data_IF_999819745968
#
_entry.id   IF_999819745968
#
_cell.length_a   1.000
_cell.length_b   1.000
_cell.length_c   1.000
_cell.angle_alpha   90.00
_cell.angle_beta   90.00
_cell.angle_gamma   90.00
#
_symmetry.space_group_name_H-M   'P 1'
#
loop_
_entity.id
_entity.type
_entity.pdbx_description
1 polymer ?
#
# COMPACT_ATOMS: atom_id res chain seq x y z
N UNK A 1 -1.34 -10.23 41.02
CA UNK A 1 -0.21 -10.04 40.40
C UNK A 1 -0.36 -10.65 39.31
N UNK A 2 -0.15 -9.75 38.06
CA UNK A 2 -0.53 -9.09 37.07
C UNK A 2 0.84 -8.83 36.09
N UNK A 3 1.30 -9.70 35.51
CA UNK A 3 2.75 -9.38 35.12
C UNK A 3 2.96 -8.61 33.99
N UNK A 4 4.36 -7.70 34.00
CA UNK A 4 4.53 -6.53 33.98
C UNK A 4 4.67 -6.74 32.03
N UNK A 5 4.06 -7.74 31.45
CA UNK A 5 4.51 -7.91 30.01
C UNK A 5 2.93 -7.06 28.95
N UNK A 6 2.02 -7.22 30.13
CA UNK A 6 0.47 -6.57 29.37
C UNK A 6 0.28 -5.30 29.24
N UNK A 7 1.32 -4.73 30.24
CA UNK A 7 1.31 -2.77 30.39
C UNK A 7 2.02 -2.22 29.26
N UNK A 8 3.04 -3.41 28.93
CA UNK A 8 3.90 -2.73 27.28
C UNK A 8 3.17 -2.92 26.27
N UNK A 9 1.87 -2.96 25.86
CA UNK A 9 0.66 -3.33 24.49
C UNK A 9 -0.09 -1.83 25.12
N UNK A 10 -0.15 -1.41 26.46
CA UNK A 10 -1.19 -0.49 26.72
C UNK A 10 -0.25 0.84 26.70
N UNK A 11 0.84 0.86 26.82
CA UNK A 11 1.56 2.43 26.80
C UNK A 11 1.76 3.30 25.30
N UNK A 12 0.12 3.28 24.99
CA UNK A 12 0.35 4.29 23.93
C UNK A 12 -0.14 5.39 23.95
N UNK A 13 -0.50 5.85 25.32
CA UNK A 13 -1.40 7.17 26.09
C UNK A 13 -0.31 7.91 27.11
N UNK A 14 0.89 7.34 27.06
CA UNK A 14 1.94 8.16 28.34
C UNK A 14 2.82 9.30 27.54
N UNK A 15 3.08 10.13 27.80
CA UNK A 15 3.77 11.05 26.95
C UNK A 15 5.09 11.03 26.60
N UNK A 16 5.57 10.64 25.13
CA UNK A 16 6.13 10.30 24.04
C UNK A 16 6.59 10.24 22.88
N UNK A 17 5.99 11.60 22.38
CA UNK A 17 6.33 12.30 20.46
C UNK A 17 6.94 10.79 20.19
N UNK A 18 6.03 9.69 19.47
CA UNK A 18 6.88 8.62 18.73
C UNK A 18 8.00 9.06 18.18
N UNK A 19 8.85 8.25 18.60
CA UNK A 19 10.47 8.43 18.43
C UNK A 19 10.70 8.88 16.94
N UNK A 20 10.77 10.45 16.64
CA UNK A 20 10.31 11.21 15.51
C UNK A 20 9.33 10.70 14.24
N UNK A 21 8.74 10.52 14.54
CA UNK A 21 7.49 11.02 13.49
C UNK A 21 7.59 9.82 12.66
N UNK A 22 8.01 8.54 13.14
CA UNK A 22 7.96 6.79 11.99
C UNK A 22 6.68 6.17 12.43
N UNK A 23 5.74 6.86 13.07
CA UNK A 23 4.24 6.08 13.16
C UNK A 23 3.31 6.81 11.98
N UNK A 24 3.94 8.29 10.89
CA UNK A 24 3.48 9.02 10.12
C UNK A 24 4.29 8.57 8.89
N UNK A 25 5.30 7.78 9.07
CA UNK A 25 6.31 8.01 7.91
C UNK A 25 7.35 7.16 7.82
N UNK A 26 7.47 6.17 6.83
CA UNK A 26 8.52 5.40 6.63
C UNK A 26 7.88 3.85 7.34
N UNK A 27 8.69 2.73 6.87
CA UNK A 27 8.11 1.08 6.81
C UNK A 27 7.59 0.81 7.84
N UNK A 28 7.98 1.71 9.16
CA UNK A 28 7.39 1.67 10.61
C UNK A 28 5.93 1.93 10.95
N UNK A 29 5.58 2.97 9.59
CA UNK A 29 4.29 3.55 9.66
C UNK A 29 3.33 2.36 9.41
N UNK A 30 3.25 1.98 8.44
CA UNK A 30 2.69 0.74 7.67
C UNK A 30 2.29 -0.25 8.78
N UNK A 31 0.82 -1.13 8.46
CA UNK A 31 0.09 -1.91 9.36
C UNK A 31 0.17 -3.14 7.97
N UNK A 32 -0.08 -4.65 8.42
CA UNK A 32 -0.67 -5.27 7.56
C UNK A 32 -1.78 -4.92 6.47
N UNK A 33 -1.08 -4.88 5.20
CA UNK A 33 -2.66 -4.76 4.17
C UNK A 33 -3.78 -5.01 3.85
N UNK A 34 -5.27 -4.88 4.32
CA UNK A 34 -6.20 -5.38 4.78
C UNK A 34 -7.37 -5.15 3.37
N UNK A 35 -6.79 -4.23 2.67
CA UNK A 35 -8.00 -3.71 1.27
C UNK A 35 -8.37 -5.04 0.44
N UNK A 36 -7.46 -5.71 0.13
CA UNK A 36 -7.44 -7.16 -0.87
C UNK A 36 -8.30 -8.21 -0.43
N UNK A 37 -8.02 -9.03 0.67
CA UNK A 37 -8.47 -9.42 1.66
C UNK A 37 -9.73 -8.97 1.97
N UNK A 38 -9.93 -7.61 2.34
CA UNK A 38 -11.41 -7.33 3.16
C UNK A 38 -12.58 -7.30 1.34
N UNK A 39 -11.97 -7.18 0.21
CA UNK A 39 -12.72 -6.88 -1.14
C UNK A 39 -12.48 -8.53 -1.76
N UNK A 40 -11.79 -9.57 -1.20
CA UNK A 40 -11.92 -10.69 -1.75
C UNK A 40 -12.88 -11.61 -0.63
N UNK A 41 -12.86 -11.24 0.29
CA UNK A 41 -13.99 -11.57 1.47
C UNK A 41 -15.59 -11.19 0.62
N UNK A 42 -15.86 -9.88 0.72
CA UNK A 42 -17.26 -9.74 0.02
C UNK A 42 -17.50 -9.84 -1.17
N UNK A 43 -16.18 -10.38 -2.15
CA UNK A 43 -16.62 -10.54 -3.63
C UNK A 43 -17.45 -12.39 -3.59
N UNK A 44 -16.39 -13.17 -2.33
CA UNK A 44 -16.53 -14.26 -2.01
C UNK A 44 -18.33 -14.84 -1.54
N UNK A 45 -18.29 -13.55 -0.53
CA UNK A 45 -19.95 -14.05 0.12
C UNK A 45 -21.07 -12.91 -0.87
N UNK A 46 -20.58 -12.38 -1.16
CA UNK A 46 -21.68 -11.82 -2.23
C UNK A 46 -21.78 -11.13 -3.47
N UNK A 47 -20.70 -11.76 -4.14
CA UNK A 47 -20.35 -11.22 -5.12
C UNK A 47 -20.85 -12.36 -6.65
N UNK A 48 -20.71 -11.84 -7.47
CA UNK A 48 -21.00 -12.57 -8.44
C UNK A 48 -20.54 -12.93 -9.86
N UNK A 49 -19.12 -11.89 -10.01
CA UNK A 49 -17.98 -12.12 -10.75
C UNK A 49 -16.88 -12.49 -10.91
N UNK A 50 -15.83 -13.24 -11.38
CA UNK A 50 -14.69 -13.84 -11.12
C UNK A 50 -14.15 -12.45 -10.64
N UNK A 51 -12.90 -12.52 -9.79
CA UNK A 51 -12.16 -11.61 -9.32
C UNK A 51 -11.06 -11.26 -10.83
N UNK A 52 -10.81 -12.17 -11.76
CA UNK A 52 -9.74 -11.70 -12.86
C UNK A 52 -10.85 -10.95 -14.09
N UNK A 53 -12.20 -11.09 -13.70
CA UNK A 53 -12.84 -9.79 -14.71
C UNK A 53 -13.05 -8.54 -13.71
N UNK A 54 -13.51 -8.19 -12.67
CA UNK A 54 -13.45 -7.17 -11.93
C UNK A 54 -12.04 -6.52 -12.07
N UNK A 55 -10.87 -7.06 -11.93
CA UNK A 55 -9.84 -6.39 -11.86
C UNK A 55 -8.81 -5.81 -13.62
N UNK A 56 -9.89 -6.37 -14.13
CA UNK A 56 -9.02 -6.25 -15.34
C UNK A 56 -9.55 -4.94 -16.15
N UNK A 57 -10.60 -3.91 -15.50
CA UNK A 57 -10.44 -2.41 -16.09
C UNK A 57 -8.61 -1.95 -15.23
N UNK A 58 -8.72 -2.34 -14.25
CA UNK A 58 -7.88 -1.55 -13.00
C UNK A 58 -6.19 -1.90 -13.38
N UNK A 59 -5.78 -3.45 -14.21
CA UNK A 59 -4.88 -3.40 -15.22
C UNK A 59 -4.57 -2.78 -16.37
N UNK A 60 -5.94 -2.54 -16.98
CA UNK A 60 -5.51 -1.58 -17.89
C UNK A 60 -5.18 0.00 -18.30
N UNK A 61 -5.77 0.39 -17.26
CA UNK A 61 -5.78 2.02 -16.63
C UNK A 61 -4.36 1.86 -16.30
N UNK A 62 -3.50 0.69 -15.38
CA UNK A 62 -2.20 0.58 -14.87
C UNK A 62 -1.96 0.58 -16.02
N UNK A 63 -1.82 -0.08 -16.83
CA UNK A 63 -0.49 -0.63 -18.49
C UNK A 63 -0.69 0.88 -19.45
N UNK A 64 -2.01 1.26 -19.81
CA UNK A 64 -1.97 1.73 -20.53
C UNK A 64 -2.13 3.58 -20.17
N UNK A 65 -2.21 3.92 -19.01
CA UNK A 65 -2.66 5.05 -18.19
C UNK A 65 -3.71 5.88 -18.23
N UNK A 66 -3.57 6.57 -17.33
CA UNK A 66 -4.90 7.22 -16.95
C UNK A 66 -4.36 8.92 -17.22
N UNK A 67 -5.06 10.15 -17.55
CA UNK A 67 -5.05 10.81 -17.09
C UNK A 67 -5.14 11.64 -15.94
N UNK A 68 -4.01 12.62 -15.34
CA UNK A 68 -3.81 12.66 -14.46
C UNK A 68 -5.12 14.01 -14.25
N UNK A 69 -5.37 13.87 -13.32
CA UNK A 69 -6.94 14.78 -12.48
C UNK A 69 -6.14 16.03 -12.24
N UNK A 70 -7.14 16.81 -11.69
CA UNK A 70 -6.90 18.23 -10.69
C UNK A 70 -6.49 18.01 -9.24
N UNK A 71 -7.41 17.04 -8.58
CA UNK A 71 -7.33 16.77 -7.47
C UNK A 71 -5.95 15.87 -7.24
N UNK A 72 -5.22 14.83 -8.35
CA UNK A 72 -4.04 14.15 -8.18
C UNK A 72 -2.71 15.45 -8.27
N UNK A 73 -3.24 16.22 -9.37
CA UNK A 73 -1.82 16.80 -9.57
C UNK A 73 -1.87 17.78 -8.35
N UNK A 74 -2.87 18.08 -7.53
CA UNK A 74 -2.63 19.16 -6.12
C UNK A 74 -2.05 18.45 -5.00
N UNK A 75 -3.00 16.82 -4.81
CA UNK A 75 -1.66 16.30 -3.57
C UNK A 75 0.14 16.26 -3.99
N UNK A 76 0.14 16.21 -5.33
CA UNK A 76 1.94 16.05 -5.34
C UNK A 76 2.47 17.72 -5.23
N UNK A 77 2.02 18.13 -5.54
CA UNK A 77 2.38 19.62 -5.28
C UNK A 77 3.21 19.98 -4.03
N UNK A 78 3.97 21.18 -3.95
CA UNK A 78 5.09 21.16 -2.65
C UNK A 78 3.95 21.74 -1.21
N UNK A 79 2.91 22.77 -2.08
CA UNK A 79 2.15 23.31 -1.26
C UNK A 79 1.14 22.59 -0.16
N UNK A 80 1.20 21.24 -0.60
CA UNK A 80 0.02 20.26 -0.20
C UNK A 80 0.98 19.50 0.82
N UNK A 81 0.99 19.56 2.13
CA UNK A 81 1.86 19.11 3.24
C UNK A 81 2.87 18.55 2.98
N UNK A 82 3.96 19.32 2.16
CA UNK A 82 5.15 19.09 1.75
C UNK A 82 5.35 17.76 1.35
N UNK A 83 4.25 17.52 0.30
CA UNK A 83 3.76 15.84 -0.82
C UNK A 83 5.53 15.77 -1.80
N UNK A 84 5.37 16.96 -2.21
CA UNK A 84 7.18 16.95 -3.23
C UNK A 84 8.22 16.78 -2.81
N UNK A 85 8.52 17.36 -1.38
CA UNK A 85 9.78 16.98 -0.57
C UNK A 85 9.54 15.34 -0.21
N UNK A 86 8.62 14.78 -0.08
CA UNK A 86 8.41 13.45 0.66
C UNK A 86 8.57 12.75 -0.29
N UNK A 87 7.88 13.21 -1.88
CA UNK A 87 8.25 11.86 -2.60
C UNK A 87 9.53 11.98 -3.36
N UNK A 88 10.35 12.82 -3.26
CA UNK A 88 11.46 13.40 -3.57
C UNK A 88 12.41 12.55 -2.51
N UNK A 89 12.08 12.22 -1.65
CA UNK A 89 12.98 11.75 -0.72
C UNK A 89 12.91 10.38 -0.46
N UNK A 90 12.29 9.58 -1.46
CA UNK A 90 12.22 8.43 -2.35
C UNK A 90 12.30 8.07 -3.35
N UNK A 91 13.16 7.39 -3.86
CA UNK A 91 13.25 7.69 -5.39
C UNK A 91 12.32 6.23 -6.30
N UNK A 92 11.16 5.73 -5.13
CA UNK A 92 10.49 4.31 -6.30
C UNK A 92 9.42 5.16 -6.24
N UNK A 93 8.59 6.18 -4.98
CA UNK A 93 8.22 7.08 -5.00
C UNK A 93 8.21 8.07 -6.36
N UNK A 94 9.19 8.74 -6.20
CA UNK A 94 9.39 9.80 -7.23
C UNK A 94 9.61 9.21 -8.82
N UNK A 95 9.88 8.10 -8.99
CA UNK A 95 9.74 7.30 -10.24
C UNK A 95 8.24 6.96 -10.89
N UNK A 96 7.60 6.79 -9.83
CA UNK A 96 6.15 6.89 -9.81
C UNK A 96 5.16 8.02 -10.42
N UNK A 97 5.37 8.37 -9.22
CA UNK A 97 4.47 9.78 -9.32
C UNK A 97 5.00 10.93 -9.69
N UNK A 98 6.16 11.04 -10.17
CA UNK A 98 6.69 13.07 -11.17
C UNK A 98 7.22 12.05 -12.17
N UNK A 99 7.06 13.80 -13.10
CA UNK A 99 7.61 13.36 -14.38
C UNK A 99 8.95 14.12 -14.34
N UNK A 100 9.74 13.59 -14.55
CA UNK A 100 11.02 14.36 -14.50
C UNK A 100 11.07 15.26 -13.32
N UNK A 101 10.93 14.44 -12.43
CA UNK A 101 11.18 15.33 -10.53
C UNK A 101 10.70 16.20 -10.65
N UNK A 102 8.55 16.43 -11.45
CA UNK A 102 7.85 17.18 -11.38
C UNK A 102 6.54 16.83 -11.21
N UNK A 103 5.48 17.20 -10.20
CA UNK A 103 4.28 16.83 -10.35
C UNK A 103 3.93 16.75 -11.74
N UNK A 104 2.48 15.57 -11.84
CA UNK A 104 2.17 15.53 -13.24
C UNK A 104 1.36 16.69 -13.50
N UNK A 105 0.68 17.20 -14.69
CA UNK A 105 0.22 18.40 -14.71
C UNK A 105 -1.27 17.47 -15.48
N UNK A 106 -2.53 18.33 -14.73
CA UNK A 106 -3.76 17.95 -15.56
C UNK A 106 -3.74 17.69 -16.79
N UNK A 107 -4.43 16.44 -17.07
CA UNK A 107 -4.45 15.69 -18.43
C UNK A 107 -3.21 14.89 -18.50
N UNK A 108 -2.11 14.87 -18.24
CA UNK A 108 -0.69 14.13 -18.64
C UNK A 108 -0.93 13.01 -18.22
N UNK A 109 -0.86 11.73 -18.89
CA UNK A 109 -1.08 10.30 -18.98
C UNK A 109 -0.08 9.96 -17.87
N UNK A 110 -0.40 9.21 -16.72
CA UNK A 110 0.15 8.66 -15.88
C UNK A 110 0.32 7.22 -15.89
N UNK A 111 1.37 6.34 -16.17
CA UNK A 111 1.73 4.38 -16.84
C UNK A 111 2.31 4.19 -15.08
N UNK A 112 1.32 3.18 -14.69
CA UNK A 112 1.78 2.53 -13.35
C UNK A 112 2.03 1.16 -13.81
N UNK A 113 3.05 0.43 -14.87
CA UNK A 113 3.39 -0.57 -14.98
C UNK A 113 3.81 -1.69 -13.95
N UNK A 114 4.58 -1.57 -13.24
CA UNK A 114 4.62 -2.30 -11.78
C UNK A 114 3.39 -2.50 -11.21
N UNK A 115 2.19 -1.96 -11.23
CA UNK A 115 1.11 -2.03 -10.63
C UNK A 115 0.52 -2.92 -11.26
N UNK A 116 0.82 -2.74 -12.91
CA UNK A 116 -0.30 -3.44 -13.98
C UNK A 116 0.41 -4.91 -13.41
N UNK A 117 1.40 -5.09 -13.57
CA UNK A 117 1.94 -6.60 -13.02
C UNK A 117 1.41 -7.06 -12.04
N UNK A 118 1.36 -6.22 -10.58
CA UNK A 118 0.84 -6.63 -9.53
C UNK A 118 -0.57 -7.08 -9.16
N UNK A 119 -1.50 -6.70 -10.29
CA UNK A 119 -2.53 -6.66 -10.53
C UNK A 119 -2.96 -7.93 -11.21
N UNK A 120 -1.48 -8.17 -12.77
CA UNK A 120 -2.16 -9.09 -13.58
C UNK A 120 -1.27 -10.42 -12.98
N UNK A 121 -0.53 -10.89 -11.57
CA UNK A 121 -0.46 -11.72 -10.52
C UNK A 121 -1.59 -12.18 -10.21
N UNK A 122 -2.38 -10.95 -9.32
CA UNK A 122 -3.58 -11.07 -8.41
C UNK A 122 -4.71 -11.98 -9.39
N UNK A 123 -4.75 -11.33 -10.94
CA UNK A 123 -5.57 -11.63 -11.49
C UNK A 123 -5.77 -13.12 -11.98
N UNK A 124 -4.72 -13.68 -11.97
CA UNK A 124 -4.09 -15.20 -12.49
C UNK A 124 -3.70 -15.79 -11.25
N UNK A 125 -3.86 -15.81 -9.72
CA UNK A 125 -3.36 -16.57 -8.76
C UNK A 125 -4.10 -16.25 -8.12
N UNK A 126 -4.91 -15.37 -7.76
CA UNK A 126 -5.87 -15.93 -6.76
C UNK A 126 -5.01 -14.27 -5.67
N UNK A 127 -5.89 -13.88 -4.61
CA UNK A 127 -5.64 -13.20 -3.32
C UNK A 127 -4.76 -13.46 -2.61
N UNK A 128 -4.17 -15.26 -2.59
CA UNK A 128 -3.21 -15.45 -1.59
C UNK A 128 -1.64 -15.38 -2.59
N UNK A 129 -1.69 -14.72 -3.52
CA UNK A 129 -0.39 -14.66 -4.25
C UNK A 129 -0.01 -13.16 -3.11
N UNK A 130 -0.96 -11.96 -2.47
CA UNK A 130 -0.64 -11.41 -2.00
C UNK A 130 0.01 -11.40 -0.49
N UNK A 131 -0.78 -12.57 -0.08
CA UNK A 131 -0.56 -12.65 1.72
C UNK A 131 0.43 -13.54 1.63
N UNK A 132 0.44 -14.57 1.12
CA UNK A 132 1.18 -16.50 1.14
C UNK A 132 2.27 -16.52 -0.28
N UNK A 133 2.68 -15.52 -1.16
CA UNK A 133 3.30 -15.85 -2.13
C UNK A 133 4.28 -14.75 -2.57
N UNK A 134 4.69 -14.48 -3.59
CA UNK A 134 5.70 -13.69 -3.98
C UNK A 134 5.79 -12.28 -3.80
N UNK A 135 4.80 -11.81 -3.73
CA UNK A 135 4.10 -10.20 -3.18
C UNK A 135 4.48 -10.44 -2.05
N UNK A 136 3.87 -11.65 -0.80
CA UNK A 136 4.07 -11.58 0.29
C UNK A 136 5.46 -11.27 0.70
N UNK A 137 6.34 -12.39 0.16
CA UNK A 137 7.69 -12.09 0.39
C UNK A 137 8.49 -11.01 -0.23
N UNK A 138 7.95 -10.36 -1.06
CA UNK A 138 8.66 -9.21 -1.95
C UNK A 138 8.48 -7.85 -0.83
N UNK A 139 6.98 -7.86 -0.11
CA UNK A 139 7.02 -7.11 0.95
C UNK A 139 8.04 -7.27 2.19
N UNK A 140 7.98 -8.53 2.85
CA UNK A 140 8.37 -8.84 4.07
C UNK A 140 9.65 -8.44 4.04
N UNK A 141 10.37 -9.04 2.90
CA UNK A 141 11.74 -8.57 2.46
C UNK A 141 12.21 -7.05 2.49
N UNK A 142 11.21 -6.12 1.50
CA UNK A 142 11.25 -4.58 1.87
C UNK A 142 10.94 -4.16 2.64
N UNK A 143 10.25 -4.86 3.88
CA UNK A 143 10.47 -4.12 5.24
C UNK A 143 11.45 -4.64 6.24
N UNK A 144 11.97 -5.90 5.83
CA UNK A 144 13.50 -5.85 6.86
C UNK A 144 14.66 -4.85 6.33
N UNK A 145 14.34 -4.67 4.95
CA UNK A 145 15.48 -4.27 4.38
C UNK A 145 15.63 -2.62 4.89
N UNK A 146 14.63 -2.15 5.31
CA UNK A 146 13.91 -1.17 5.52
C UNK A 146 13.55 -0.39 7.06
N UNK A 147 13.69 -1.61 7.90
CA UNK A 147 13.16 -1.32 9.38
C UNK A 147 11.76 -0.89 9.75
N UNK A 148 11.22 -1.57 8.60
CA UNK A 148 9.25 -1.84 8.57
C UNK A 148 9.68 -2.90 9.82
N UNK A 149 8.01 -3.53 10.34
CA UNK A 149 7.55 -4.42 10.93
C UNK A 149 7.35 -5.69 10.39
N UNK A 150 6.31 -5.45 9.63
CA UNK A 150 5.59 -6.54 8.66
C UNK A 150 6.30 -7.66 8.52
N UNK A 151 6.36 -8.74 8.87
CA UNK A 151 6.77 -10.00 8.50
C UNK A 151 5.77 -11.34 7.34
N UNK A 152 6.48 -11.72 6.62
CA UNK A 152 5.95 -13.12 5.44
C UNK A 152 4.43 -14.05 6.61
N UNK A 153 4.73 -14.14 7.95
CA UNK A 153 4.00 -14.40 9.40
C UNK A 153 3.01 -13.68 9.35
N UNK A 154 2.93 -12.25 9.32
CA UNK A 154 2.21 -11.32 9.38
C UNK A 154 0.90 -11.36 8.55
N UNK A 155 1.91 -10.99 7.24
CA UNK A 155 0.77 -11.45 5.73
C UNK A 155 0.23 -12.88 5.78
N UNK A 156 0.62 -13.60 6.07
CA UNK A 156 -0.22 -15.24 6.13
C UNK A 156 -1.09 -15.54 7.01
N UNK A 157 -1.15 -14.86 8.42
CA UNK A 157 -1.97 -14.77 9.50
C UNK A 157 -3.23 -13.33 9.20
N UNK A 158 -2.74 -12.71 8.28
CA UNK A 158 -3.93 -11.55 7.72
C UNK A 158 -5.32 -12.77 7.83
N UNK A 159 -6.41 -12.21 8.13
CA UNK A 159 -7.67 -12.41 7.67
C UNK A 159 -8.46 -11.57 7.81
N UNK A 160 -9.66 -10.66 7.13
CA UNK A 160 -10.40 -10.13 7.43
C UNK A 160 -11.84 -10.70 7.85
N UNK A 161 -12.75 -9.97 9.07
CA UNK A 161 -13.60 -10.42 10.05
C UNK A 161 -14.82 -9.98 9.53
N UNK A 162 -16.02 -10.07 9.01
CA UNK A 162 -17.12 -9.69 9.01
C UNK A 162 -17.58 -9.56 10.32
N UNK A 163 -18.42 -8.67 10.16
CA UNK A 163 -19.00 -8.17 11.61
C UNK A 163 -20.17 -7.44 11.30
#
# INVERSE_FOLDING_TARGET
>A
FETTEELRLLSLHGEGEAKRKSNRMGHRAVAVPGTLAGLSLALDEYGSLELRELIHPAIRAAKEGFPVNHFMSSITREDWNDSLSKLRNFPLLSKTFLKANKPYQPGEIMVRKDLAQTYEKIARKGCDVFYRGEIAEFLAKEMEQNGGLITEKDMENYKPILR
#
